data_IF_882863887633
#
_entry.id   IF_882863887633
#
_cell.length_a   1.000
_cell.length_b   1.000
_cell.length_c   1.000
_cell.angle_alpha   90.00
_cell.angle_beta   90.00
_cell.angle_gamma   90.00
#
_symmetry.space_group_name_H-M   'P 1'
#
loop_
_entity.id
_entity.type
_entity.pdbx_description
1 polymer ?
#
# COMPACT_ATOMS: atom_id res chain seq x y z
N UNK A 1 -20.44 -72.44 -26.46
CA UNK A 1 -20.95 -71.40 -25.32
C UNK A 1 -19.40 -70.98 -24.82
N UNK A 2 -19.08 -69.64 -25.50
CA UNK A 2 -18.12 -68.36 -24.70
C UNK A 2 -18.53 -67.32 -25.54
N UNK A 3 -19.14 -66.18 -24.47
CA UNK A 3 -19.65 -64.78 -24.82
C UNK A 3 -18.34 -64.15 -24.47
N UNK A 4 -18.27 -63.21 -25.83
CA UNK A 4 -17.33 -62.31 -25.58
C UNK A 4 -17.44 -60.86 -25.60
N UNK A 5 -17.22 -60.50 -23.97
CA UNK A 5 -17.52 -59.02 -23.59
C UNK A 5 -16.97 -57.94 -23.98
N UNK A 6 -17.83 -57.27 -24.62
CA UNK A 6 -16.91 -56.19 -25.35
C UNK A 6 -16.99 -54.67 -24.08
N UNK A 7 -15.93 -54.25 -23.67
CA UNK A 7 -15.42 -53.15 -23.30
C UNK A 7 -16.04 -52.12 -23.52
N UNK A 8 -16.28 -51.06 -23.02
CA UNK A 8 -17.13 -49.77 -23.34
C UNK A 8 -15.71 -48.78 -22.97
N UNK A 9 -15.17 -48.21 -23.99
CA UNK A 9 -14.36 -47.22 -23.29
C UNK A 9 -14.68 -45.72 -23.26
N UNK A 10 -15.28 -45.49 -21.83
CA UNK A 10 -15.28 -44.13 -22.10
C UNK A 10 -14.35 -43.26 -21.81
N UNK A 11 -14.23 -42.22 -23.29
CA UNK A 11 -13.16 -41.34 -22.59
C UNK A 11 -13.70 -39.90 -21.45
N UNK A 12 -13.40 -39.81 -20.65
CA UNK A 12 -13.41 -38.84 -19.41
C UNK A 12 -12.72 -37.91 -20.22
N UNK A 13 -13.38 -36.61 -20.53
CA UNK A 13 -12.70 -35.24 -20.96
C UNK A 13 -12.76 -34.55 -20.00
N UNK A 14 -11.59 -34.52 -18.73
CA UNK A 14 -11.63 -33.74 -17.52
C UNK A 14 -11.19 -32.05 -17.94
N UNK A 15 -12.36 -31.44 -18.03
CA UNK A 15 -12.13 -30.05 -18.53
C UNK A 15 -11.38 -29.67 -17.40
N UNK A 16 -9.67 -29.45 -17.39
CA UNK A 16 -9.20 -28.37 -16.46
C UNK A 16 -9.75 -27.41 -16.26
N UNK A 17 -10.83 -26.67 -15.50
CA UNK A 17 -11.30 -25.36 -15.09
C UNK A 17 -9.64 -24.81 -14.54
N UNK A 18 -9.14 -24.08 -15.35
CA UNK A 18 -8.60 -23.13 -14.47
C UNK A 18 -8.98 -21.94 -13.69
N UNK A 19 -8.77 -22.55 -12.61
CA UNK A 19 -9.55 -21.42 -11.72
C UNK A 19 -8.75 -20.15 -11.40
N UNK A 20 -9.49 -19.52 -12.28
CA UNK A 20 -8.87 -18.07 -12.46
C UNK A 20 -9.45 -17.70 -10.52
N UNK A 21 -8.40 -17.91 -9.95
CA UNK A 21 -7.79 -17.35 -8.82
C UNK A 21 -8.05 -15.62 -8.83
N UNK A 22 -8.79 -14.81 -8.63
CA UNK A 22 -8.66 -13.29 -8.80
C UNK A 22 -7.41 -13.17 -8.28
N UNK A 23 -6.39 -12.67 -8.88
CA UNK A 23 -5.29 -12.09 -8.14
C UNK A 23 -5.59 -10.44 -8.11
N UNK A 24 -5.52 -10.71 -6.86
CA UNK A 24 -5.59 -9.37 -5.72
C UNK A 24 -4.77 -8.38 -6.45
N UNK A 25 -4.49 -7.31 -7.38
CA UNK A 25 -4.01 -6.66 -7.85
C UNK A 25 -3.90 -7.01 -8.82
N UNK A 26 -3.23 -5.98 -10.14
CA UNK A 26 -3.54 -6.13 -11.57
C UNK A 26 -1.57 -6.26 -11.82
N UNK A 27 -1.13 -7.49 -12.24
CA UNK A 27 0.24 -7.33 -12.81
C UNK A 27 0.69 -6.49 -14.00
N UNK A 28 1.93 -5.57 -14.03
CA UNK A 28 2.72 -4.87 -15.35
C UNK A 28 1.73 -3.93 -15.57
N UNK A 29 1.73 -3.13 -14.73
CA UNK A 29 0.99 -1.96 -14.84
C UNK A 29 2.04 -0.49 -15.22
N UNK A 30 1.94 0.05 -16.93
CA UNK A 30 2.94 0.37 -16.94
C UNK A 30 2.56 2.02 -17.17
N UNK A 31 3.18 2.74 -17.50
CA UNK A 31 2.86 4.72 -17.38
C UNK A 31 2.59 5.31 -16.35
N UNK A 32 1.90 6.53 -16.28
CA UNK A 32 2.20 7.65 -15.79
C UNK A 32 0.63 8.10 -15.19
N UNK A 33 0.57 7.95 -13.27
CA UNK A 33 -0.57 8.42 -12.94
C UNK A 33 -0.46 9.33 -11.97
N UNK A 34 -1.70 10.08 -11.75
CA UNK A 34 -2.19 10.61 -10.84
C UNK A 34 -3.26 10.53 -9.81
N UNK A 35 -3.54 10.77 -8.87
CA UNK A 35 -4.75 10.76 -8.07
C UNK A 35 -4.51 11.39 -6.92
N UNK A 36 -5.54 10.77 -5.93
CA UNK A 36 -5.87 10.97 -4.74
C UNK A 36 -5.51 9.82 -3.88
N UNK A 37 -5.96 10.53 -2.52
CA UNK A 37 -5.73 9.18 -1.36
C UNK A 37 -6.43 10.08 -0.37
N UNK A 38 -7.66 8.64 0.04
CA UNK A 38 -8.16 9.18 1.32
C UNK A 38 -7.63 9.65 2.44
N UNK A 39 -8.28 10.42 3.60
CA UNK A 39 -7.47 10.71 4.77
C UNK A 39 -6.79 9.83 5.43
N UNK A 40 -5.00 10.21 5.23
CA UNK A 40 -4.54 9.37 6.04
C UNK A 40 -4.69 8.84 7.76
N UNK A 41 -5.04 7.26 7.57
CA UNK A 41 -5.51 6.68 9.11
C UNK A 41 -3.97 6.40 8.97
N UNK A 42 -3.96 6.42 10.41
CA UNK A 42 -2.67 5.95 11.48
C UNK A 42 -3.21 5.15 12.52
N UNK A 43 -2.84 3.69 12.36
CA UNK A 43 -3.22 2.85 13.38
C UNK A 43 -1.79 2.19 14.48
N UNK A 44 -2.51 1.90 15.10
CA UNK A 44 -1.76 1.49 16.54
C UNK A 44 -1.90 -0.46 17.03
N UNK A 45 -0.97 -0.90 16.90
CA UNK A 45 -1.52 -2.45 17.55
C UNK A 45 -1.67 -2.61 19.00
N UNK A 46 -1.43 -1.44 19.56
CA UNK A 46 -1.67 -1.76 21.07
C UNK A 46 -2.85 -0.75 21.73
N UNK A 47 -3.43 -2.01 22.49
CA UNK A 47 -4.84 -1.90 22.94
C UNK A 47 -5.56 -3.12 23.56
N UNK A 48 -5.60 -2.64 24.73
CA UNK A 48 -6.90 -4.30 25.53
C UNK A 48 -8.44 -4.21 25.22
N UNK A 49 -9.15 -5.15 24.62
CA UNK A 49 -8.30 -6.33 23.97
C UNK A 49 -7.65 -5.56 22.40
N UNK A 50 -6.71 -6.55 22.12
CA UNK A 50 -5.32 -6.11 21.23
C UNK A 50 -6.29 -5.99 20.24
N UNK A 51 -5.93 -5.50 18.90
CA UNK A 51 -6.38 -4.90 17.72
C UNK A 51 -6.06 -3.80 17.46
N UNK A 52 -6.04 -3.31 15.93
CA UNK A 52 -5.82 -1.78 15.62
C UNK A 52 -6.67 -0.92 15.51
N UNK A 53 -6.20 0.29 16.65
CA UNK A 53 -7.00 1.48 16.91
C UNK A 53 -6.26 2.69 16.31
N UNK A 54 -7.49 3.09 15.76
CA UNK A 54 -7.21 4.44 14.68
C UNK A 54 -6.21 5.30 16.13
N UNK A 55 -4.82 6.36 15.61
CA UNK A 55 -4.78 7.21 16.65
C UNK A 55 -4.65 8.68 15.65
N UNK A 56 -4.30 8.55 14.32
CA UNK A 56 -4.47 9.90 13.26
C UNK A 56 -5.21 9.85 12.86
N UNK A 57 -6.29 10.48 11.81
CA UNK A 57 -7.30 10.34 10.50
C UNK A 57 -6.61 12.22 10.19
N UNK A 58 -6.28 11.54 8.80
CA UNK A 58 -5.92 12.95 7.76
C UNK A 58 -7.44 13.90 7.98
N UNK A 59 -6.86 15.04 7.70
CA UNK A 59 -7.81 15.88 7.74
C UNK A 59 -8.26 16.29 6.20
N UNK A 60 -7.59 16.06 5.46
CA UNK A 60 -8.22 16.20 3.98
C UNK A 60 -7.42 14.72 3.12
N UNK A 61 -7.91 15.11 2.13
CA UNK A 61 -7.38 13.37 0.97
C UNK A 61 -6.38 14.63 0.88
N UNK A 62 -5.15 13.47 0.23
CA UNK A 62 -4.08 13.93 -0.52
C UNK A 62 -3.76 13.68 -1.86
N UNK A 63 -2.99 14.00 -2.41
CA UNK A 63 -2.48 13.72 -3.79
C UNK A 63 -1.26 13.03 -3.67
N UNK A 64 -1.37 11.94 -4.95
CA UNK A 64 -0.13 10.70 -4.97
C UNK A 64 0.00 11.18 -6.74
N UNK A 65 1.50 11.02 -7.07
CA UNK A 65 1.74 10.15 -8.47
C UNK A 65 2.70 9.17 -8.52
N UNK A 66 2.61 8.41 -9.43
CA UNK A 66 3.26 6.89 -9.74
C UNK A 66 3.61 7.34 -11.22
N UNK A 67 5.08 6.87 -11.34
CA UNK A 67 5.58 6.39 -12.16
C UNK A 67 6.40 5.24 -12.65
N UNK A 68 5.11 4.54 -12.89
CA UNK A 68 5.59 2.58 -13.15
C UNK A 68 6.55 2.06 -13.73
N UNK A 69 6.52 3.05 -14.90
CA UNK A 69 8.12 2.63 -15.84
C UNK A 69 9.49 3.09 -15.40
N UNK A 70 9.36 4.45 -14.43
CA UNK A 70 10.74 4.45 -13.91
C UNK A 70 10.15 4.39 -12.44
N UNK A 71 9.43 3.26 -12.18
CA UNK A 71 10.00 2.79 -10.59
C UNK A 71 9.43 4.16 -9.59
N UNK A 72 8.95 5.51 -9.71
CA UNK A 72 9.01 6.31 -8.53
C UNK A 72 7.69 6.43 -8.46
N UNK A 73 7.20 7.04 -6.82
CA UNK A 73 5.79 7.91 -6.57
C UNK A 73 6.33 9.10 -6.16
N UNK A 74 5.30 9.71 -5.60
CA UNK A 74 5.48 11.26 -4.77
C UNK A 74 4.28 11.09 -3.93
N UNK A 75 4.00 11.05 -2.55
CA UNK A 75 2.86 11.46 -1.95
C UNK A 75 2.92 13.17 -1.42
N UNK A 76 1.74 13.91 -1.25
CA UNK A 76 1.99 14.65 -0.78
C UNK A 76 1.71 14.40 0.63
N UNK A 77 2.30 15.77 1.41
CA UNK A 77 2.34 16.51 2.91
C UNK A 77 0.69 16.58 2.84
N UNK A 78 0.84 16.51 4.58
CA UNK A 78 -0.56 16.33 4.80
C UNK A 78 -0.65 17.06 6.61
N UNK A 79 -1.74 16.84 7.25
CA UNK A 79 -2.41 16.74 8.90
C UNK A 79 -3.16 16.03 9.08
N UNK A 80 -2.72 15.92 10.03
CA UNK A 80 -3.53 14.59 11.42
C UNK A 80 -4.21 14.87 12.35
N UNK A 81 -5.13 14.48 12.43
CA UNK A 81 -5.60 15.26 13.94
C UNK A 81 -5.58 13.46 15.01
N UNK A 82 -4.45 13.42 15.80
CA UNK A 82 -4.77 12.45 16.65
C UNK A 82 -5.17 12.36 17.64
N UNK A 83 -5.69 11.07 18.06
CA UNK A 83 -6.27 11.06 18.78
C UNK A 83 -5.33 10.22 20.53
N UNK A 84 -6.10 10.25 21.74
CA UNK A 84 -5.13 10.19 22.73
C UNK A 84 -4.26 8.60 22.59
N UNK A 85 -3.22 9.04 23.30
CA UNK A 85 -2.61 9.91 24.21
C UNK A 85 -2.37 10.94 23.74
N UNK A 86 -2.09 11.13 21.91
CA UNK A 86 -1.95 12.46 21.53
C UNK A 86 -3.02 12.92 20.95
N UNK A 87 -3.02 14.64 21.63
CA UNK A 87 -4.45 15.18 21.74
C UNK A 87 -3.87 16.47 20.55
N UNK A 88 -4.17 16.10 20.00
CA UNK A 88 -3.81 17.39 18.79
C UNK A 88 -4.30 17.47 16.90
N UNK A 89 -3.95 18.67 16.62
CA UNK A 89 -3.26 18.53 15.16
C UNK A 89 -2.03 19.05 14.56
N UNK A 90 -1.21 18.13 13.88
CA UNK A 90 0.10 18.03 13.66
C UNK A 90 0.37 18.05 12.24
N UNK A 91 0.99 18.22 11.06
CA UNK A 91 1.26 18.17 9.86
C UNK A 91 2.56 17.02 9.66
N UNK A 92 2.00 15.83 8.68
CA UNK A 92 3.33 14.89 8.44
C UNK A 92 4.16 15.21 7.55
N UNK A 93 5.23 14.86 7.19
CA UNK A 93 6.02 14.88 5.65
C UNK A 93 6.21 13.86 5.03
N UNK A 94 5.92 13.43 3.69
CA UNK A 94 6.81 12.40 3.29
C UNK A 94 7.10 12.51 2.00
N UNK A 95 8.68 12.08 2.32
CA UNK A 95 9.67 12.60 1.66
C UNK A 95 10.66 10.91 1.67
N UNK A 96 11.47 11.20 0.47
CA UNK A 96 12.51 10.44 -0.06
C UNK A 96 13.73 9.52 1.20
N UNK A 97 13.38 8.06 1.16
CA UNK A 97 13.97 7.11 2.03
C UNK A 97 15.91 7.34 2.12
N UNK A 98 16.01 8.06 1.36
CA UNK A 98 18.06 8.08 1.09
C UNK A 98 18.24 9.63 1.15
N UNK A 99 17.30 10.22 0.55
CA UNK A 99 17.68 11.83 0.64
C UNK A 99 16.45 12.25 1.20
N UNK A 100 17.02 12.94 2.21
CA UNK A 100 16.02 13.79 3.13
C UNK A 100 15.18 15.30 2.77
N UNK A 101 15.23 15.81 1.55
CA UNK A 101 14.62 16.32 0.70
C UNK A 101 13.79 16.17 -0.72
N UNK A 102 14.21 15.79 -1.42
CA UNK A 102 13.25 14.89 -2.70
C UNK A 102 11.94 14.45 -2.28
N UNK A 103 11.32 14.84 -2.88
CA UNK A 103 9.62 14.70 -2.47
C UNK A 103 9.27 13.10 -3.11
N UNK A 104 10.03 12.80 -3.92
CA UNK A 104 10.38 11.44 -4.86
C UNK A 104 10.69 9.93 -4.25
N UNK A 105 9.91 9.24 -4.38
CA UNK A 105 10.67 7.75 -3.57
C UNK A 105 10.26 6.47 -4.62
N UNK A 106 11.31 5.66 -4.49
CA UNK A 106 11.51 4.42 -4.75
C UNK A 106 10.24 3.26 -5.40
N UNK A 107 9.61 2.97 -5.65
CA UNK A 107 8.67 1.37 -5.62
C UNK A 107 9.56 0.20 -6.13
N UNK A 108 8.62 -0.91 -5.63
CA UNK A 108 9.40 -2.21 -6.03
C UNK A 108 8.28 -2.50 -6.86
N UNK A 109 8.43 -3.17 -7.42
CA UNK A 109 7.35 -4.18 -8.47
C UNK A 109 7.38 -5.49 -8.05
N UNK A 110 6.53 -6.35 -7.58
CA UNK A 110 6.41 -7.79 -7.18
C UNK A 110 6.27 -8.28 -8.54
N UNK A 111 5.56 -8.29 -9.57
CA UNK A 111 5.34 -8.69 -10.86
C UNK A 111 4.02 -9.36 -10.57
N UNK A 112 2.84 -9.41 -9.75
CA UNK A 112 1.57 -9.87 -9.17
C UNK A 112 0.86 -8.67 -9.00
N UNK A 113 1.00 -7.46 -9.03
CA UNK A 113 0.03 -6.85 -8.57
C UNK A 113 0.31 -5.75 -7.31
N UNK A 114 1.12 -6.41 -6.90
CA UNK A 114 1.40 -5.82 -5.68
C UNK A 114 2.93 -4.90 -5.65
N UNK A 115 2.53 -3.50 -5.35
CA UNK A 115 3.92 -2.79 -5.21
C UNK A 115 4.46 -2.15 -4.10
N UNK A 116 5.86 -2.28 -3.82
CA UNK A 116 6.41 -1.47 -1.97
C UNK A 116 6.89 -0.28 -2.49
N UNK A 117 6.19 0.83 -1.43
CA UNK A 117 6.71 1.93 -1.28
C UNK A 117 7.58 1.95 -0.38
N UNK A 118 8.70 2.93 -0.75
CA UNK A 118 10.06 3.17 0.61
C UNK A 118 10.02 4.47 0.68
N UNK A 119 9.71 4.85 1.98
CA UNK A 119 9.85 6.43 1.80
C UNK A 119 10.15 6.92 3.42
N UNK A 120 10.60 8.26 3.87
CA UNK A 120 10.58 8.38 4.69
C UNK A 120 9.14 9.88 5.12
N UNK A 121 8.92 9.00 6.46
CA UNK A 121 7.48 9.67 7.34
C UNK A 121 8.03 9.98 8.37
N UNK A 122 7.88 11.43 8.56
CA UNK A 122 8.24 12.65 9.98
C UNK A 122 6.90 12.85 10.31
N UNK A 123 6.34 13.06 11.62
CA UNK A 123 5.21 13.71 12.30
C UNK A 123 6.30 14.80 12.43
N UNK A 124 5.41 15.64 12.31
CA UNK A 124 5.77 17.18 12.66
C UNK A 124 5.19 17.44 13.84
N UNK A 125 5.13 17.08 15.21
CA UNK A 125 4.40 17.35 16.23
C UNK A 125 5.49 17.68 17.30
N UNK A 126 5.47 19.45 17.71
CA UNK A 126 6.53 19.84 18.37
C UNK A 126 6.66 19.27 19.44
N UNK A 127 5.20 19.00 19.90
CA UNK A 127 5.34 17.77 21.57
C UNK A 127 6.39 16.67 21.75
N UNK A 128 6.86 16.30 20.38
CA UNK A 128 7.57 14.94 20.59
C UNK A 128 8.78 15.34 19.41
N UNK A 129 9.65 16.55 19.37
CA UNK A 129 10.31 16.58 19.08
C UNK A 129 10.67 16.00 17.14
N UNK A 130 9.19 15.85 16.75
CA UNK A 130 9.22 15.43 15.09
C UNK A 130 9.78 14.44 14.82
N UNK A 131 9.34 13.46 14.81
CA UNK A 131 9.61 12.04 15.06
C UNK A 131 9.83 11.85 13.38
N UNK A 132 10.78 10.99 13.15
CA UNK A 132 10.81 10.55 11.61
C UNK A 132 11.27 8.67 11.48
N UNK A 133 10.85 8.88 10.63
CA UNK A 133 10.99 6.99 10.55
C UNK A 133 11.09 6.38 8.90
N UNK A 134 12.30 5.57 8.59
CA UNK A 134 12.53 5.44 7.17
C UNK A 134 11.44 4.02 6.93
N UNK A 135 10.52 3.92 6.33
CA UNK A 135 9.29 2.82 6.27
C UNK A 135 8.93 2.59 4.62
N UNK A 136 8.03 1.35 4.49
CA UNK A 136 7.56 0.79 3.61
C UNK A 136 6.62 1.25 4.01
N UNK A 137 5.44 0.73 2.84
CA UNK A 137 4.05 0.20 2.50
C UNK A 137 3.34 -0.72 1.46
N UNK A 138 3.11 -1.76 1.67
CA UNK A 138 2.78 -2.71 0.33
C UNK A 138 1.60 -2.18 -0.17
N UNK A 139 0.96 -1.62 -1.37
CA UNK A 139 -0.13 -1.71 -2.16
C UNK A 139 -0.52 -2.34 -2.93
N UNK A 140 -1.74 -2.61 -2.94
CA UNK A 140 -2.72 -3.74 -4.29
C UNK A 140 -2.89 -2.66 -4.96
N UNK A 141 -2.87 -2.75 -6.43
CA UNK A 141 -2.99 -1.88 -7.54
C UNK A 141 -3.86 -2.67 -8.17
N UNK A 142 -5.43 -2.14 -8.26
CA UNK A 142 -5.98 -2.87 -9.38
C UNK A 142 -6.44 -1.99 -10.15
N UNK A 143 -6.31 -2.35 -11.52
CA UNK A 143 -6.87 -1.88 -12.92
C UNK A 143 -8.09 -1.89 -13.44
N UNK A 144 -9.18 -1.54 -13.80
CA UNK A 144 -10.18 -1.79 -14.11
C UNK A 144 -10.23 -0.87 -15.85
N UNK A 145 -11.27 -1.85 -16.42
CA UNK A 145 -11.50 -0.86 -17.94
C UNK A 145 -10.00 -1.22 -18.63
N UNK A 146 -9.09 -2.07 -18.77
CA UNK A 146 -8.29 -2.18 -19.43
C UNK A 146 -6.70 -1.42 -19.30
N UNK A 147 -5.39 -1.63 -20.28
CA UNK A 147 -4.53 -1.68 -19.83
C UNK A 147 -4.12 0.70 -19.47
N UNK A 148 -5.19 1.30 -19.89
CA UNK A 148 -5.12 2.56 -19.00
C UNK A 148 -6.15 3.19 -19.10
N UNK A 149 -7.10 1.99 -17.70
CA UNK A 149 -8.19 2.49 -17.25
C UNK A 149 -7.83 2.99 -15.89
N UNK A 150 -8.17 3.60 -14.74
CA UNK A 150 -7.94 3.98 -13.59
C UNK A 150 -7.42 2.80 -12.74
N UNK A 151 -6.74 3.13 -11.61
CA UNK A 151 -6.21 2.21 -10.45
C UNK A 151 -7.17 2.62 -9.33
N UNK A 152 -7.49 1.47 -8.32
CA UNK A 152 -7.96 1.21 -7.09
C UNK A 152 -6.38 0.92 -6.63
N UNK A 153 -6.39 1.49 -5.14
CA UNK A 153 -4.97 1.36 -4.91
C UNK A 153 -4.90 1.79 -3.11
N UNK A 154 -4.81 0.40 -2.62
CA UNK A 154 -5.36 0.67 -1.02
C UNK A 154 -3.62 -0.38 -0.22
N UNK A 155 -3.81 0.12 0.68
CA UNK A 155 -2.47 -0.40 1.46
C UNK A 155 -2.86 -1.78 1.81
N UNK A 156 -1.67 -2.94 2.07
CA UNK A 156 -2.04 -4.09 2.35
C UNK A 156 -1.51 -4.79 3.82
N UNK A 157 -1.64 -4.93 4.59
CA UNK A 157 -1.12 -5.71 5.74
C UNK A 157 -0.63 -6.85 5.26
N UNK A 158 1.06 -6.52 5.75
CA UNK A 158 1.80 -6.72 4.91
C UNK A 158 3.45 -6.65 5.59
N UNK A 159 3.56 -7.10 6.57
CA UNK A 159 4.52 -7.19 7.57
C UNK A 159 5.42 -8.85 7.08
N UNK A 160 7.03 -8.13 6.95
CA UNK A 160 8.07 -8.97 6.80
C UNK A 160 8.53 -9.56 7.45
N UNK A 161 8.07 -9.55 8.97
CA UNK A 161 8.26 -10.30 10.29
C UNK A 161 8.13 -11.14 10.43
N UNK A 162 8.81 -11.88 11.62
CA UNK A 162 8.64 -13.65 12.04
C UNK A 162 7.37 -14.16 12.29
N UNK A 163 6.20 -12.80 12.61
CA UNK A 163 5.02 -13.35 13.28
C UNK A 163 3.94 -13.16 12.28
N UNK A 164 4.38 -12.98 10.86
CA UNK A 164 3.29 -12.57 9.62
C UNK A 164 2.63 -10.94 9.57
N UNK A 165 1.72 -11.34 8.72
CA UNK A 165 0.17 -10.06 8.97
C UNK A 165 0.09 -10.21 9.62
N UNK A 166 -0.21 -9.14 10.69
CA UNK A 166 -0.63 -8.39 12.04
C UNK A 166 -1.81 -8.32 12.23
N UNK A 167 -2.96 -7.91 11.20
CA UNK A 167 -4.27 -7.25 11.03
C UNK A 167 -4.68 -6.30 10.88
N UNK A 168 -3.36 -5.10 11.10
CA UNK A 168 -3.38 -3.85 10.67
C UNK A 168 -2.48 -3.52 9.57
N UNK A 169 -3.22 -2.52 8.56
CA UNK A 169 -2.96 -2.29 7.40
C UNK A 169 -1.81 -1.33 7.38
N UNK A 170 -0.61 -1.93 6.65
CA UNK A 170 0.85 -1.08 6.74
C UNK A 170 1.48 -2.00 6.53
N UNK A 171 3.04 -1.46 7.48
CA UNK A 171 3.84 -1.57 7.97
C UNK A 171 4.38 -0.84 8.95
N UNK A 172 4.56 -1.49 10.41
CA UNK A 172 4.61 -1.26 11.54
C UNK A 172 5.95 0.16 11.51
N UNK A 173 5.93 1.32 11.97
CA UNK A 173 7.12 2.10 12.54
C UNK A 173 7.46 1.67 13.58
N UNK A 174 8.47 1.16 13.77
CA UNK A 174 8.89 0.96 15.18
C UNK A 174 9.29 2.39 15.98
N UNK A 175 9.05 1.98 17.40
CA UNK A 175 9.04 3.25 18.57
C UNK A 175 10.76 3.62 18.36
N UNK A 176 11.55 3.02 18.14
CA UNK A 176 13.16 3.46 18.00
C UNK A 176 13.15 4.69 17.08
N UNK A 177 12.09 5.35 15.80
CA UNK A 177 11.83 6.57 15.57
C UNK A 177 11.77 7.86 16.26
N UNK A 178 11.22 7.32 17.58
CA UNK A 178 10.66 8.51 18.61
C UNK A 178 9.21 8.45 18.27
N UNK A 179 8.86 7.55 17.83
CA UNK A 179 6.99 7.69 17.77
C UNK A 179 6.86 6.84 19.01
N UNK A 180 5.70 7.38 19.40
CA UNK A 180 5.25 7.05 21.20
C UNK A 180 4.86 5.75 21.08
N UNK A 181 4.18 5.04 20.12
CA UNK A 181 3.56 4.02 19.30
C UNK A 181 4.15 3.21 18.18
N UNK A 182 4.08 1.74 18.13
CA UNK A 182 3.94 1.45 16.89
C UNK A 182 2.61 2.21 15.66
N UNK A 183 3.11 2.55 14.80
CA UNK A 183 2.17 3.36 13.58
C UNK A 183 2.15 2.84 12.36
N UNK A 184 1.11 2.94 11.82
CA UNK A 184 0.80 1.93 10.29
C UNK A 184 -0.06 2.50 9.55
N UNK A 185 0.33 2.87 8.17
CA UNK A 185 -0.83 4.26 7.61
C UNK A 185 -1.51 3.24 6.39
N UNK A 186 -2.52 3.66 6.55
CA UNK A 186 -3.40 3.32 5.41
C UNK A 186 -3.72 4.03 4.34
N UNK A 187 -2.64 3.95 3.43
CA UNK A 187 -3.14 4.80 1.99
C UNK A 187 -4.20 3.90 1.19
N UNK A 188 -4.91 4.55 0.43
CA UNK A 188 -6.29 3.92 -0.13
C UNK A 188 -6.59 5.22 -0.82
N UNK A 189 -7.24 4.80 -2.25
CA UNK A 189 -7.53 5.78 -3.07
C UNK A 189 -7.59 5.31 -4.73
N UNK A 190 -7.87 6.57 -5.64
CA UNK A 190 -7.65 6.42 -7.14
C UNK A 190 -6.53 6.86 -7.62
N UNK A 191 -6.04 6.34 -8.84
CA UNK A 191 -5.40 7.25 -9.88
C UNK A 191 -5.73 7.08 -11.02
N UNK A 192 -5.52 8.13 -11.80
CA UNK A 192 -5.76 7.73 -13.48
C UNK A 192 -4.49 8.30 -14.46
N UNK A 193 -4.59 7.37 -15.52
CA UNK A 193 -3.32 7.68 -16.35
C UNK A 193 -3.28 9.09 -16.47
N UNK A 194 -2.71 9.77 -16.33
CA UNK A 194 -1.50 11.28 -16.38
C UNK A 194 -0.51 11.57 -17.06
N UNK A 195 -0.26 11.46 -18.15
CA UNK A 195 1.39 11.44 -18.77
C UNK A 195 1.76 13.03 -18.82
N UNK A 196 0.93 14.34 -18.06
CA UNK A 196 1.47 15.18 -17.36
C UNK A 196 2.68 15.16 -15.94
N UNK A 197 2.47 14.10 -15.17
CA UNK A 197 3.34 13.43 -14.03
C UNK A 197 4.47 13.76 -14.73
N UNK A 198 5.21 14.36 -13.47
CA UNK A 198 6.49 15.08 -14.04
C UNK A 198 7.27 14.73 -12.71
N UNK A 199 7.36 13.32 -12.17
CA UNK A 199 7.92 13.05 -11.03
C UNK A 199 9.42 12.53 -11.54
N UNK A 200 10.36 12.74 -10.93
CA UNK A 200 11.69 12.67 -11.40
C UNK A 200 12.46 12.06 -10.68
N UNK A 201 12.66 10.42 -10.98
CA UNK A 201 12.91 9.41 -10.32
C UNK A 201 14.56 9.64 -9.73
N UNK A 202 14.95 9.60 -8.42
CA UNK A 202 16.24 9.55 -7.69
C UNK A 202 17.41 9.00 -8.45
#
# INVERSE_FOLDING_TARGET
MKLRQLTLVATVLAAAGIGSSALAGTPGITGKYSGTYDPLEIYNLEGSPPGPVLKGLGNAPGTWEFDFNNRCATFSNGTVNAQPPLVGSFGYTVGNYFRGASATFPIDDHGDGYYTVYYRFQANNPGFGNPFGFVSSTLEVTQAGGPTGPLTIATIDHEATATGADGVVGTSIPAGYGFPYLAERNWQGTAYLDPAVSITCP
#
